data_IF_046311940952
#
_entry.id   IF_046311940952
#
_cell.length_a   1.000
_cell.length_b   1.000
_cell.length_c   1.000
_cell.angle_alpha   90.00
_cell.angle_beta   90.00
_cell.angle_gamma   90.00
#
_symmetry.space_group_name_H-M   'P 1'
#
loop_
_entity.id
_entity.type
_entity.pdbx_description
1 polymer ?
#
# COMPACT_ATOMS: atom_id res chain seq x y z
N UNK A 1 5.15 17.64 14.64
CA UNK A 1 4.07 16.10 14.86
C UNK A 1 4.75 15.06 13.88
N UNK A 2 4.97 13.68 14.10
CA UNK A 2 5.59 12.59 13.51
C UNK A 2 4.68 12.01 12.26
N UNK A 3 4.97 11.95 10.91
CA UNK A 3 3.67 11.21 10.01
C UNK A 3 4.79 10.24 9.72
N UNK A 4 4.29 9.30 9.24
CA UNK A 4 4.99 8.06 8.64
C UNK A 4 3.63 8.41 7.19
N UNK A 5 4.26 8.08 6.36
CA UNK A 5 3.52 7.74 5.09
C UNK A 5 3.59 6.16 5.00
N UNK A 6 2.41 5.68 4.90
CA UNK A 6 2.72 4.27 4.51
C UNK A 6 2.76 3.61 3.00
N UNK A 7 2.90 4.00 2.21
CA UNK A 7 2.59 3.91 0.82
C UNK A 7 2.81 5.09 -0.09
N UNK A 8 3.93 4.96 -0.77
CA UNK A 8 4.49 5.60 -1.92
C UNK A 8 5.64 5.44 -2.87
N UNK A 9 5.12 5.76 -3.70
CA UNK A 9 6.57 5.07 -4.96
C UNK A 9 7.08 6.21 -5.45
N UNK A 10 7.83 6.67 -4.48
CA UNK A 10 9.35 7.53 -4.57
C UNK A 10 9.83 7.02 -6.12
N UNK A 11 10.09 5.84 -6.36
CA UNK A 11 11.01 5.43 -7.13
C UNK A 11 10.43 5.92 -8.48
N UNK A 12 9.67 6.06 -9.04
CA UNK A 12 8.76 6.03 -10.29
C UNK A 12 9.57 7.39 -11.19
N UNK A 13 9.08 7.32 -12.16
CA UNK A 13 10.18 8.32 -13.13
C UNK A 13 9.52 9.44 -12.60
N UNK A 14 8.20 9.91 -12.64
CA UNK A 14 7.38 10.82 -11.95
C UNK A 14 8.45 11.91 -11.19
N UNK A 15 9.42 11.34 -10.39
CA UNK A 15 10.25 12.18 -9.40
C UNK A 15 11.75 11.93 -9.94
N UNK A 16 12.36 11.58 -10.51
CA UNK A 16 13.26 11.19 -11.12
C UNK A 16 14.28 12.94 -11.27
N UNK A 17 13.77 13.43 -11.63
CA UNK A 17 13.50 15.07 -11.57
C UNK A 17 14.05 15.70 -10.78
N UNK A 18 13.11 15.89 -9.01
CA UNK A 18 13.48 16.39 -7.95
C UNK A 18 12.90 16.03 -7.05
N UNK A 19 13.89 15.00 -6.95
CA UNK A 19 13.77 13.46 -5.43
C UNK A 19 13.71 14.01 -4.35
N UNK A 20 15.28 14.90 -4.58
CA UNK A 20 15.75 15.52 -3.35
C UNK A 20 14.95 16.38 -2.56
N UNK A 21 14.16 17.45 -3.55
CA UNK A 21 13.39 18.98 -3.29
C UNK A 21 11.98 17.97 -2.98
N UNK A 22 11.37 16.90 -3.20
CA UNK A 22 10.69 15.83 -2.34
C UNK A 22 10.75 15.50 -1.29
N UNK A 23 11.75 14.82 -1.23
CA UNK A 23 12.60 14.25 0.40
C UNK A 23 12.76 15.59 1.15
N UNK A 24 12.83 16.69 0.81
CA UNK A 24 13.06 17.81 1.59
C UNK A 24 11.58 18.48 2.24
N UNK A 25 11.00 18.75 1.32
CA UNK A 25 9.13 18.79 1.51
C UNK A 25 8.50 17.78 2.82
N UNK A 26 8.99 16.83 2.07
CA UNK A 26 8.39 15.92 3.01
C UNK A 26 8.89 15.98 4.52
N UNK A 27 10.14 16.04 4.73
CA UNK A 27 10.95 16.59 5.96
C UNK A 27 9.97 17.73 6.83
N UNK A 28 9.97 18.52 5.75
CA UNK A 28 9.27 19.83 6.34
C UNK A 28 7.78 19.66 7.10
N UNK A 29 7.36 18.77 6.62
CA UNK A 29 6.06 18.05 6.66
C UNK A 29 5.46 17.35 7.88
N UNK A 30 6.69 17.22 8.44
CA UNK A 30 7.38 16.19 9.28
C UNK A 30 7.56 14.87 9.31
N UNK A 31 7.26 14.19 8.29
CA UNK A 31 7.27 12.86 7.65
C UNK A 31 8.59 12.03 8.39
N UNK A 32 8.62 11.20 8.88
CA UNK A 32 9.70 10.73 9.61
C UNK A 32 10.27 8.98 9.18
N UNK A 33 8.87 8.53 8.18
CA UNK A 33 9.22 7.21 7.33
C UNK A 33 8.53 7.19 6.10
N UNK A 34 8.76 6.39 4.97
CA UNK A 34 8.19 6.42 3.97
C UNK A 34 8.12 5.10 3.40
N UNK A 35 6.83 4.30 3.36
CA UNK A 35 7.53 3.03 3.29
C UNK A 35 7.19 2.66 1.53
N UNK A 36 7.96 2.25 0.46
CA UNK A 36 7.77 1.86 -0.43
C UNK A 36 7.75 0.59 -0.91
N UNK A 37 6.06 -0.26 -1.97
CA UNK A 37 6.07 -1.07 -2.18
C UNK A 37 6.85 -1.09 -3.82
N UNK A 38 7.56 -1.90 -3.98
CA UNK A 38 7.17 -2.59 -5.62
C UNK A 38 6.34 -2.68 -6.50
N UNK A 39 6.28 -2.77 -7.43
CA UNK A 39 5.30 -3.19 -8.57
C UNK A 39 5.63 -4.51 -9.04
N UNK A 40 6.65 -5.08 -9.58
CA UNK A 40 6.79 -6.04 -10.81
C UNK A 40 8.43 -5.99 -10.67
N UNK A 41 8.92 -6.75 -11.47
CA UNK A 41 10.57 -7.51 -10.96
C UNK A 41 11.09 -5.82 -11.87
N UNK A 42 10.40 -5.51 -12.77
CA UNK A 42 11.48 -3.88 -13.36
C UNK A 42 11.76 -2.63 -11.94
N UNK A 43 11.00 -2.87 -11.12
CA UNK A 43 10.20 -1.61 -10.31
C UNK A 43 11.60 -1.71 -9.35
N UNK A 44 11.84 -2.92 -8.57
CA UNK A 44 12.71 -3.54 -7.91
C UNK A 44 13.82 -2.85 -7.45
N UNK A 45 14.63 -2.73 -8.42
CA UNK A 45 16.43 -2.11 -8.48
C UNK A 45 16.02 -0.67 -8.21
N UNK A 46 15.19 0.08 -9.24
CA UNK A 46 14.66 1.70 -8.89
C UNK A 46 14.75 2.01 -7.07
N UNK A 47 13.45 1.08 -6.50
CA UNK A 47 13.02 1.14 -4.98
C UNK A 47 14.30 1.16 -4.35
N UNK A 48 15.40 0.16 -4.39
CA UNK A 48 16.41 -0.19 -3.88
C UNK A 48 17.41 0.55 -3.70
N UNK A 49 17.50 1.09 -5.10
CA UNK A 49 18.33 2.70 -5.13
C UNK A 49 17.49 3.81 -3.96
N UNK A 50 16.29 4.36 -4.16
CA UNK A 50 15.91 5.31 -3.67
C UNK A 50 16.37 4.92 -1.88
N UNK A 51 15.34 3.39 -1.25
CA UNK A 51 15.91 3.61 0.18
C UNK A 51 17.36 3.24 0.46
N UNK A 52 17.97 2.80 -0.41
CA UNK A 52 19.61 2.90 0.03
C UNK A 52 20.25 4.53 0.24
N UNK A 53 19.82 5.39 -1.10
CA UNK A 53 19.95 6.92 -0.54
C UNK A 53 19.56 7.29 0.48
N UNK A 54 18.34 7.05 0.84
CA UNK A 54 17.43 7.63 1.98
C UNK A 54 17.47 6.45 2.94
N UNK A 55 18.60 6.03 3.27
CA UNK A 55 18.79 4.88 4.49
C UNK A 55 18.21 5.41 5.68
N UNK A 56 17.27 4.02 6.51
CA UNK A 56 16.84 4.94 7.64
C UNK A 56 15.52 5.84 7.51
N UNK A 57 15.27 6.32 6.41
CA UNK A 57 14.44 7.07 5.77
C UNK A 57 12.92 6.48 5.35
N UNK A 58 14.06 6.19 4.13
CA UNK A 58 12.61 5.13 3.04
C UNK A 58 12.68 3.58 3.04
N UNK A 59 11.98 2.91 3.32
CA UNK A 59 11.61 1.89 3.72
C UNK A 59 11.16 1.00 2.73
N UNK A 60 11.64 -0.45 1.60
CA UNK A 60 11.62 -1.48 0.92
C UNK A 60 10.57 -1.97 1.37
N UNK A 61 9.04 -2.67 0.80
CA UNK A 61 8.46 -3.60 0.05
C UNK A 61 8.73 -4.63 -1.11
N UNK A 62 8.37 -5.62 -0.84
CA UNK A 62 8.36 -6.50 -1.84
C UNK A 62 7.06 -7.55 -2.35
N UNK A 63 6.79 -7.24 -3.31
CA UNK A 63 5.47 -7.90 -4.04
C UNK A 63 5.36 -8.28 -5.77
N UNK A 64 4.80 -8.98 -5.75
CA UNK A 64 3.67 -8.29 -7.62
C UNK A 64 2.52 -8.06 -7.91
N UNK A 65 2.46 -6.90 -8.24
CA UNK A 65 1.09 -6.24 -7.64
C UNK A 65 -0.16 -6.55 -8.82
N UNK A 66 -1.17 -6.92 -8.89
CA UNK A 66 -2.23 -7.66 -9.23
C UNK A 66 -1.80 -7.09 -11.02
N UNK A 67 -1.81 -5.98 -11.04
CA UNK A 67 -2.14 -5.27 -12.52
C UNK A 67 -0.51 -5.16 -13.11
N UNK A 68 0.30 -6.24 -12.68
CA UNK A 68 1.34 -6.69 -13.15
C UNK A 68 1.10 -8.69 -13.67
N UNK A 69 -0.32 -9.01 -13.13
CA UNK A 69 -0.21 -10.17 -13.07
C UNK A 69 -0.75 -10.47 -14.34
N UNK A 70 0.09 -11.27 -15.18
CA UNK A 70 -0.09 -12.18 -16.98
C UNK A 70 0.06 -13.46 -16.84
N UNK A 71 0.69 -14.19 -18.20
CA UNK A 71 0.61 -15.48 -18.40
C UNK A 71 2.13 -15.99 -18.15
N UNK A 72 3.13 -14.74 -17.29
CA UNK A 72 4.56 -14.86 -17.10
C UNK A 72 4.45 -14.56 -15.51
N UNK A 73 3.33 -14.64 -15.40
CA UNK A 73 3.62 -14.47 -13.49
C UNK A 73 4.84 -15.61 -12.47
N UNK A 74 4.64 -16.65 -12.82
CA UNK A 74 5.21 -17.51 -12.51
C UNK A 74 6.91 -17.00 -12.13
N UNK A 75 7.53 -15.99 -13.44
CA UNK A 75 8.62 -15.81 -13.59
C UNK A 75 8.56 -14.35 -12.67
N UNK A 76 7.74 -13.27 -12.74
CA UNK A 76 7.79 -12.32 -11.48
C UNK A 76 7.72 -12.90 -10.32
N UNK A 77 7.20 -14.33 -9.86
CA UNK A 77 7.22 -14.88 -8.48
C UNK A 77 8.67 -15.10 -8.33
N UNK A 78 8.91 -16.13 -8.76
CA UNK A 78 10.44 -16.22 -8.97
C UNK A 78 11.36 -15.25 -8.31
N UNK A 79 11.17 -13.79 -8.99
CA UNK A 79 12.40 -12.77 -8.84
C UNK A 79 12.06 -12.74 -7.39
N UNK A 80 10.26 -12.28 -6.92
CA UNK A 80 10.14 -11.79 -5.63
C UNK A 80 10.49 -12.89 -4.86
N UNK A 81 10.34 -14.10 -5.01
CA UNK A 81 11.28 -15.39 -3.78
C UNK A 81 12.76 -15.14 -4.00
N UNK A 82 13.41 -14.37 -4.92
CA UNK A 82 14.85 -14.70 -4.68
C UNK A 82 14.82 -13.72 -3.94
N UNK A 83 14.63 -12.81 -4.30
CA UNK A 83 14.60 -11.51 -3.05
C UNK A 83 14.30 -11.53 -1.92
N UNK A 84 13.33 -12.31 -0.96
CA UNK A 84 13.01 -12.76 -0.39
C UNK A 84 13.88 -13.68 0.81
N UNK A 85 14.88 -14.33 -0.03
CA UNK A 85 15.31 -15.67 0.05
C UNK A 85 17.05 -14.40 0.96
N UNK A 86 17.25 -13.65 0.52
CA UNK A 86 17.88 -12.65 0.64
C UNK A 86 18.36 -12.21 2.25
N UNK A 87 18.93 -11.94 2.99
CA UNK A 87 19.11 -11.36 4.26
C UNK A 87 18.64 -10.18 4.67
N UNK A 88 18.79 -9.21 3.58
CA UNK A 88 18.62 -7.98 3.39
C UNK A 88 16.80 -7.03 3.21
N UNK A 89 16.23 -6.94 4.45
CA UNK A 89 15.98 -5.40 4.50
C UNK A 89 14.09 -5.24 3.90
N UNK A 90 13.60 -5.67 3.55
CA UNK A 90 12.15 -5.82 3.05
C UNK A 90 11.60 -5.61 4.28
N UNK A 91 10.30 -4.67 4.41
CA UNK A 91 9.69 -4.91 5.86
C UNK A 91 8.17 -5.11 5.62
N UNK A 92 8.25 -5.17 4.40
CA UNK A 92 6.84 -6.13 4.34
C UNK A 92 6.36 -6.82 3.10
N UNK A 93 5.93 -7.50 2.87
CA UNK A 93 5.14 -8.08 1.51
C UNK A 93 4.04 -7.00 0.77
N UNK A 94 4.59 -6.66 -0.08
CA UNK A 94 3.35 -5.62 -0.92
C UNK A 94 4.13 -4.92 -2.41
N UNK A 95 3.39 -4.06 -3.17
CA UNK A 95 1.75 -3.96 -2.80
C UNK A 95 1.54 -5.85 -3.46
N UNK A 96 0.43 -6.36 -3.37
CA UNK A 96 0.17 -7.16 -3.36
C UNK A 96 -1.64 -7.40 -3.34
N UNK A 97 -2.17 -8.19 -4.09
CA UNK A 97 -3.90 -8.23 -3.89
C UNK A 97 -4.83 -8.67 -4.92
N UNK A 98 -5.80 -7.79 -5.28
CA UNK A 98 -6.14 -8.37 -6.51
C UNK A 98 -7.00 -7.20 -7.10
N UNK A 99 -6.87 -6.51 -8.33
CA UNK A 99 -7.50 -5.64 -9.18
C UNK A 99 -8.32 -5.89 -10.33
N UNK A 100 -9.66 -5.62 -10.40
CA UNK A 100 -10.61 -6.24 -11.00
C UNK A 100 -11.03 -5.60 -11.55
N UNK A 101 -10.98 -3.84 -11.84
CA UNK A 101 -11.37 -3.08 -12.20
C UNK A 101 -10.94 -2.49 -14.04
N UNK A 102 -9.45 -2.83 -13.93
CA UNK A 102 -9.17 -2.85 -15.18
C UNK A 102 -9.21 -3.82 -16.38
N UNK A 103 -8.85 -5.52 -15.76
CA UNK A 103 -8.61 -6.03 -15.85
C UNK A 103 -9.02 -7.30 -15.54
N UNK A 104 -9.85 -8.25 -15.92
CA UNK A 104 -10.16 -9.60 -15.43
C UNK A 104 -9.85 -11.11 -16.16
N UNK A 105 -9.17 -10.89 -16.86
CA UNK A 105 -8.35 -12.24 -17.77
C UNK A 105 -7.87 -12.63 -17.06
N UNK A 106 -7.23 -12.20 -15.81
CA UNK A 106 -6.20 -12.71 -14.76
C UNK A 106 -5.95 -13.37 -13.47
N UNK A 107 -8.13 -13.02 -13.35
CA UNK A 107 -8.71 -13.34 -12.28
C UNK A 107 -8.02 -14.71 -11.88
N UNK A 108 -7.75 -15.65 -12.04
CA UNK A 108 -7.35 -17.11 -11.18
C UNK A 108 -5.85 -17.00 -11.14
N UNK A 109 -5.14 -16.21 -11.84
CA UNK A 109 -3.77 -16.04 -12.13
C UNK A 109 -3.57 -14.91 -10.48
N UNK A 110 -4.26 -14.00 -10.54
CA UNK A 110 -3.82 -12.87 -9.38
C UNK A 110 -4.46 -13.82 -7.90
N UNK A 111 -5.64 -14.57 -8.22
CA UNK A 111 -5.91 -15.61 -7.19
C UNK A 111 -5.13 -16.06 -5.82
N UNK A 112 -4.16 -17.01 -7.13
CA UNK A 112 -2.93 -18.12 -7.01
C UNK A 112 -1.33 -16.88 -6.37
N UNK A 113 -1.48 -16.08 -7.32
CA UNK A 113 -0.24 -14.68 -6.96
C UNK A 113 -0.84 -14.21 -5.53
N UNK A 114 -1.73 -14.27 -5.25
CA UNK A 114 -1.84 -13.45 -4.12
C UNK A 114 -1.93 -14.28 -2.97
N UNK A 115 -2.60 -15.14 -3.09
CA UNK A 115 -2.21 -16.47 -1.57
C UNK A 115 -0.88 -16.86 -1.68
N UNK A 116 -0.16 -17.51 -2.15
CA UNK A 116 1.20 -17.46 -2.46
C UNK A 116 1.68 -16.76 -1.60
N UNK A 117 2.13 -15.50 -1.88
CA UNK A 117 2.49 -13.91 -1.21
C UNK A 117 2.19 -13.82 0.09
N UNK A 118 0.77 -14.27 0.20
CA UNK A 118 0.25 -14.36 1.93
C UNK A 118 0.86 -15.56 2.75
N UNK A 119 1.21 -16.04 2.00
CA UNK A 119 1.84 -17.37 2.52
C UNK A 119 3.69 -17.29 2.68
N UNK A 120 4.23 -16.49 2.00
CA UNK A 120 5.06 -16.17 2.16
C UNK A 120 5.46 -14.54 3.26
N UNK A 121 4.33 -14.03 3.50
CA UNK A 121 4.30 -13.44 4.39
C UNK A 121 4.09 -13.72 6.19
N UNK A 122 3.66 -15.24 6.08
CA UNK A 122 3.37 -15.80 7.49
C UNK A 122 4.79 -16.44 7.72
N UNK A 123 5.39 -17.00 6.19
CA UNK A 123 6.52 -17.90 6.43
C UNK A 123 8.21 -16.61 6.64
N UNK A 124 8.08 -15.60 6.03
CA UNK A 124 9.28 -14.65 6.82
C UNK A 124 8.75 -13.78 7.81
N UNK A 125 7.76 -14.03 8.19
CA UNK A 125 7.07 -13.12 9.24
C UNK A 125 6.81 -11.44 9.08
N UNK A 126 6.79 -11.01 8.13
CA UNK A 126 6.40 -10.16 7.22
C UNK A 126 4.87 -9.37 7.52
N UNK A 127 4.48 -8.28 7.40
CA UNK A 127 3.11 -7.81 7.45
C UNK A 127 3.12 -7.83 6.01
N UNK A 128 1.63 -7.88 5.60
CA UNK A 128 1.21 -7.75 3.98
C UNK A 128 0.53 -6.23 3.88
N UNK A 129 0.98 -5.79 2.21
CA UNK A 129 0.12 -4.76 2.35
C UNK A 129 -0.55 -4.73 0.91
N UNK A 130 -1.90 -4.74 1.17
CA UNK A 130 -3.14 -5.21 -0.25
C UNK A 130 -3.86 -4.27 -0.36
N UNK A 131 -3.86 -4.52 -1.79
CA UNK A 131 -4.28 -3.77 -3.18
C UNK A 131 -5.31 -4.64 -3.57
N UNK A 132 -6.95 -3.67 -3.22
CA UNK A 132 -7.77 -4.60 -3.55
C UNK A 132 -9.23 -3.17 -4.18
N UNK A 133 -9.34 -3.47 -5.57
CA UNK A 133 -10.24 -3.16 -6.29
C UNK A 133 -11.03 -3.78 -7.07
N UNK A 134 -12.02 -3.62 -6.81
CA UNK A 134 -13.24 -4.46 -7.26
C UNK A 134 -13.39 -5.35 -6.81
N UNK A 135 -12.49 -6.24 -6.08
CA UNK A 135 -12.03 -7.66 -5.66
C UNK A 135 -11.90 -7.91 -4.10
N UNK A 136 -13.15 -7.06 -3.57
CA UNK A 136 -13.27 -7.64 -2.03
C UNK A 136 -13.13 -8.87 -1.30
N UNK A 137 -14.45 -9.27 -2.33
CA UNK A 137 -14.70 -10.86 -1.63
C UNK A 137 -13.73 -11.54 -1.81
N UNK A 138 -12.89 -12.01 -2.96
CA UNK A 138 -11.86 -12.76 -3.26
C UNK A 138 -11.18 -12.68 -2.70
N UNK A 139 -10.63 -11.44 -1.91
CA UNK A 139 -9.72 -11.19 -0.99
C UNK A 139 -10.02 -11.51 0.23
N UNK A 140 -11.26 -11.16 0.62
CA UNK A 140 -11.75 -11.72 2.09
C UNK A 140 -11.46 -13.34 1.87
N UNK A 141 -12.11 -14.21 1.32
CA UNK A 141 -12.06 -15.48 0.84
C UNK A 141 -10.63 -16.08 0.93
N UNK A 142 -10.01 -15.50 0.46
CA UNK A 142 -8.35 -15.94 0.47
C UNK A 142 -7.89 -16.26 1.82
N UNK A 143 -8.28 -14.44 2.55
CA UNK A 143 -7.61 -14.34 3.52
C UNK A 143 -8.16 -15.15 4.67
N UNK A 144 -9.73 -16.07 4.77
CA UNK A 144 -10.78 -16.10 5.79
C UNK A 144 -9.88 -17.41 6.68
N UNK A 145 -8.94 -18.47 6.27
CA UNK A 145 -8.33 -19.39 6.61
C UNK A 145 -7.37 -18.85 7.66
N UNK A 146 -6.64 -17.58 7.70
CA UNK A 146 -5.72 -16.57 8.42
C UNK A 146 -6.67 -16.22 9.11
N UNK A 147 -7.27 -16.61 9.20
CA UNK A 147 -8.14 -14.95 10.30
C UNK A 147 -7.21 -15.18 11.75
N UNK A 148 -6.89 -16.35 12.09
CA UNK A 148 -6.80 -16.78 13.43
C UNK A 148 -4.95 -17.10 13.40
N UNK A 149 -4.38 -16.48 12.65
CA UNK A 149 -2.96 -16.79 12.33
C UNK A 149 -2.05 -15.54 12.87
N UNK A 150 -0.94 -15.10 12.87
CA UNK A 150 -0.11 -14.39 13.28
C UNK A 150 0.24 -13.28 11.79
N UNK A 151 -0.77 -13.33 11.08
CA UNK A 151 -1.03 -12.86 9.86
C UNK A 151 -1.38 -10.64 9.93
N UNK A 152 -0.64 -10.06 9.43
CA UNK A 152 -0.70 -9.00 10.00
C UNK A 152 -0.90 -7.69 8.43
N UNK A 153 -1.59 -6.93 8.55
CA UNK A 153 -1.37 -6.20 7.30
C UNK A 153 -1.88 -4.96 7.37
N UNK A 154 -1.46 -4.37 6.00
CA UNK A 154 -2.56 -2.91 5.84
C UNK A 154 -3.60 -3.31 4.10
N UNK A 155 -4.96 -2.89 4.38
CA UNK A 155 -5.55 -2.80 3.39
C UNK A 155 -5.50 -1.20 2.59
N UNK A 156 -4.69 -1.21 2.00
CA UNK A 156 -3.62 0.22 1.03
C UNK A 156 -4.94 0.38 0.67
N UNK A 157 -5.34 1.93 0.42
CA UNK A 157 -6.16 2.81 -0.16
C UNK A 157 -7.28 1.85 0.25
N UNK A 158 -8.01 2.22 0.72
CA UNK A 158 -9.18 1.76 0.98
C UNK A 158 -10.13 2.79 0.64
N UNK A 159 -11.15 2.11 -0.15
CA UNK A 159 -12.14 2.83 -1.05
C UNK A 159 -14.10 2.07 -0.69
N UNK A 160 -13.63 1.28 0.17
CA UNK A 160 -14.74 0.40 0.11
C UNK A 160 -15.60 1.18 0.95
N UNK A 161 -16.96 -0.07 0.95
CA UNK A 161 -17.53 0.80 2.03
C UNK A 161 -18.20 -0.05 3.43
N UNK A 162 -18.66 0.64 4.14
CA UNK A 162 -18.83 -0.04 5.61
C UNK A 162 -19.06 -1.26 6.11
N UNK A 163 -19.41 -1.50 5.33
CA UNK A 163 -20.10 -3.39 5.67
C UNK A 163 -18.62 -4.11 4.83
N UNK A 164 -17.98 -3.64 4.09
CA UNK A 164 -16.27 -4.07 3.98
C UNK A 164 -15.27 -3.75 4.95
N UNK A 165 -15.28 -2.10 5.40
CA UNK A 165 -14.16 -2.14 5.98
C UNK A 165 -14.90 -3.00 7.81
N UNK A 166 -15.87 -3.17 8.26
CA UNK A 166 -16.03 -4.08 9.17
C UNK A 166 -15.44 -5.91 8.93
N UNK A 167 -16.10 -6.32 7.61
CA UNK A 167 -15.08 -7.64 7.52
C UNK A 167 -13.62 -7.27 7.58
N UNK A 168 -13.13 -6.49 6.90
CA UNK A 168 -11.46 -6.50 7.08
C UNK A 168 -10.99 -6.31 8.47
N UNK A 169 -12.15 -5.48 9.11
CA UNK A 169 -11.42 -5.44 10.44
C UNK A 169 -11.72 -6.49 11.31
N UNK A 170 -12.35 -7.41 10.92
CA UNK A 170 -12.60 -9.14 11.70
C UNK A 170 -11.03 -9.21 11.65
N UNK A 171 -10.34 -9.39 11.29
CA UNK A 171 -8.62 -9.48 11.13
C UNK A 171 -7.91 -8.63 12.14
N UNK A 172 -7.70 -9.24 13.37
CA UNK A 172 -7.52 -8.60 14.50
C UNK A 172 -5.75 -7.49 14.45
N UNK A 173 -5.26 -7.95 13.62
CA UNK A 173 -3.79 -7.55 12.90
C UNK A 173 -3.99 -6.53 11.93
N UNK A 174 -4.51 -6.28 11.30
CA UNK A 174 -5.18 -5.74 10.02
C UNK A 174 -5.19 -3.93 10.25
N UNK A 175 -5.07 -3.03 9.61
CA UNK A 175 -4.97 -2.15 9.28
C UNK A 175 -5.91 -1.41 8.36
N UNK A 176 -6.38 0.06 8.00
CA UNK A 176 -7.21 0.23 6.96
C UNK A 176 -6.21 1.62 6.46
N UNK A 177 -5.30 1.71 5.05
CA UNK A 177 -4.90 2.80 4.88
C UNK A 177 -5.79 4.03 4.04
N UNK A 178 -5.50 4.80 4.95
CA UNK A 178 -6.22 5.97 3.79
C UNK A 178 -5.52 7.33 3.35
N UNK A 179 -5.96 7.47 2.08
CA UNK A 179 -4.91 8.74 1.25
C UNK A 179 -5.59 9.54 1.20
N UNK A 180 -5.46 10.71 -0.15
CA UNK A 180 -5.91 11.71 -0.74
C UNK A 180 -7.76 11.70 -1.05
N UNK A 181 -7.83 10.43 -1.16
CA UNK A 181 -9.26 10.09 -1.95
C UNK A 181 -10.18 10.85 -0.45
N UNK A 182 -10.20 10.46 0.92
CA UNK A 182 -10.94 10.90 2.10
C UNK A 182 -11.26 12.65 1.33
N UNK A 183 -10.51 13.04 1.00
CA UNK A 183 -10.77 14.68 0.34
C UNK A 183 -11.58 14.76 -0.34
N UNK A 184 -11.71 14.34 -0.87
CA UNK A 184 -12.80 14.03 -2.58
C UNK A 184 -14.22 14.09 -2.08
N UNK A 185 -14.71 15.45 -3.15
CA UNK A 185 -16.37 15.84 -2.83
C UNK A 185 -17.02 14.58 -2.92
N UNK A 186 -16.64 13.77 -4.09
CA UNK A 186 -17.52 12.72 -3.90
C UNK A 186 -17.31 11.15 -3.27
N UNK A 187 -16.20 11.21 -2.24
CA UNK A 187 -15.99 10.37 -1.29
C UNK A 187 -17.00 10.15 -0.23
N UNK A 188 -17.30 8.88 0.39
CA UNK A 188 -18.37 8.28 1.17
C UNK A 188 -17.63 7.90 2.18
N UNK A 189 -15.90 8.22 2.23
CA UNK A 189 -14.68 7.38 3.32
C UNK A 189 -15.23 8.49 4.54
N UNK A 190 -15.29 9.26 4.62
CA UNK A 190 -15.64 10.23 5.53
C UNK A 190 -16.48 9.47 6.51
N UNK A 191 -17.86 8.85 5.74
CA UNK A 191 -18.94 8.69 6.72
C UNK A 191 -18.47 7.26 7.62
N UNK A 192 -17.50 6.41 6.61
CA UNK A 192 -17.04 5.14 6.90
C UNK A 192 -16.63 5.13 8.01
N UNK A 193 -15.33 6.15 7.84
CA UNK A 193 -14.48 6.22 8.93
C UNK A 193 -14.80 6.63 10.48
N UNK A 194 -16.10 7.53 10.52
CA UNK A 194 -16.57 7.46 11.50
C UNK A 194 -16.77 6.48 12.35
N UNK A 195 -16.59 5.23 11.68
CA UNK A 195 -16.91 3.99 12.75
C UNK A 195 -16.20 2.94 12.80
N UNK A 196 -14.82 3.66 12.50
CA UNK A 196 -13.39 2.69 12.70
C UNK A 196 -13.23 3.39 13.62
N UNK A 197 -12.36 2.12 14.38
CA UNK A 197 -11.53 2.73 15.76
C UNK A 197 -10.19 3.54 14.80
N UNK A 198 -9.53 4.87 15.61
CA UNK A 198 -8.58 6.05 14.81
C UNK A 198 -7.38 5.01 15.38
N UNK A 199 -7.17 3.70 16.24
CA UNK A 199 -6.19 2.86 16.21
C UNK A 199 -5.71 1.96 15.21
N UNK A 200 -6.68 1.37 14.21
CA UNK A 200 -6.92 0.78 12.98
C UNK A 200 -6.93 1.60 11.73
N UNK A 201 -6.41 2.50 12.14
CA UNK A 201 -6.60 3.44 11.05
C UNK A 201 -4.91 3.63 10.41
N UNK A 202 -4.28 4.22 9.40
CA UNK A 202 -2.63 4.23 8.94
C UNK A 202 -2.91 4.94 7.89
N UNK A 203 -1.96 5.86 7.69
CA UNK A 203 -2.05 6.73 6.46
C UNK A 203 -0.98 7.15 5.77
N UNK A 204 -1.13 7.24 4.24
CA UNK A 204 -0.62 6.80 3.12
C UNK A 204 -0.67 8.32 2.09
N UNK A 205 -0.07 8.16 1.09
CA UNK A 205 -0.33 9.11 0.17
C UNK A 205 -0.39 8.08 -1.45
N UNK A 206 -0.04 6.93 -1.16
CA UNK A 206 0.12 6.59 -2.87
C UNK A 206 0.27 7.30 -3.95
N UNK A 207 1.35 8.42 -3.46
CA UNK A 207 2.27 9.05 -4.23
C UNK A 207 2.99 8.19 -5.58
N UNK A 208 2.92 8.92 -6.92
CA UNK A 208 2.31 9.95 -7.46
C UNK A 208 0.95 10.42 -7.46
N UNK A 209 0.02 9.08 -6.93
CA UNK A 209 -1.31 9.75 -7.30
C UNK A 209 -2.11 9.86 -6.02
N UNK A 210 -3.29 9.77 -6.54
CA UNK A 210 -4.70 10.45 -5.52
C UNK A 210 -3.94 11.55 -4.40
N UNK A 211 -3.75 12.81 -4.81
CA UNK A 211 -3.23 14.21 -4.56
C UNK A 211 -4.89 14.41 -3.90
N UNK A 212 -4.78 14.70 -2.48
CA UNK A 212 -5.75 15.54 -1.71
C UNK A 212 -5.61 17.41 -1.95
N UNK A 213 -6.69 17.32 -1.71
CA UNK A 213 -7.58 18.90 -1.53
C UNK A 213 -6.21 19.39 -0.39
N UNK A 214 -5.83 20.37 -1.00
CA UNK A 214 -5.93 21.53 -1.70
C UNK A 214 -5.57 21.33 -3.30
N UNK A 215 -4.69 20.09 -3.02
CA UNK A 215 -3.26 20.15 -4.18
C UNK A 215 -4.25 19.06 -5.49
N UNK A 216 -4.90 18.82 -5.40
CA UNK A 216 -5.94 18.36 -6.98
C UNK A 216 -5.57 18.42 -8.03
N UNK A 217 -5.04 17.65 -8.94
CA UNK A 217 -4.43 18.08 -10.03
C UNK A 217 -3.19 18.18 -10.19
N UNK A 218 -2.59 18.17 -9.12
CA UNK A 218 -0.76 18.06 -9.08
C UNK A 218 -0.20 16.69 -8.98
N UNK A 219 0.59 16.16 -8.93
CA UNK A 219 1.52 14.92 -9.07
C UNK A 219 1.43 14.79 -7.15
N UNK A 220 1.21 13.75 -6.79
CA UNK A 220 1.54 13.69 -5.26
C UNK A 220 2.42 13.19 -4.57
N UNK A 221 2.70 13.68 -3.23
CA UNK A 221 4.16 13.37 -3.07
C UNK A 221 3.74 13.06 -1.16
N UNK A 222 4.93 12.83 -0.46
CA UNK A 222 5.04 12.34 0.94
C UNK A 222 4.08 13.17 1.95
N UNK A 223 4.90 15.03 1.31
CA UNK A 223 4.97 15.73 2.11
C UNK A 223 3.00 16.14 1.86
N UNK A 224 2.16 15.67 1.22
CA UNK A 224 0.44 15.86 1.41
C UNK A 224 -0.22 14.69 2.08
N UNK A 225 0.49 13.95 2.79
CA UNK A 225 0.03 13.11 4.28
C UNK A 225 -0.50 13.75 5.10
N UNK A 226 -0.08 15.34 5.36
CA UNK A 226 -0.65 15.42 6.49
C UNK A 226 -1.51 16.36 5.73
N UNK A 227 -1.79 16.93 4.57
CA UNK A 227 -3.29 17.59 4.68
C UNK A 227 -4.72 16.46 4.02
N UNK A 228 -3.95 14.81 3.95
CA UNK A 228 -5.09 13.53 4.39
C UNK A 228 -5.16 13.75 5.69
N UNK A 229 -4.08 14.03 6.53
CA UNK A 229 -4.09 13.99 8.30
C UNK A 229 -5.57 15.15 9.13
N UNK A 230 -5.20 16.18 8.04
CA UNK A 230 -5.84 17.40 8.49
C UNK A 230 -7.44 16.94 8.19
N UNK A 231 -7.63 16.52 7.05
CA UNK A 231 -9.28 16.30 6.58
C UNK A 231 -9.80 14.87 7.14
N UNK A 232 -9.02 14.03 7.53
CA UNK A 232 -9.50 12.99 7.97
C UNK A 232 -9.80 13.53 10.03
N UNK A 233 -8.98 14.27 10.33
CA UNK A 233 -8.82 14.42 11.88
C UNK A 233 -10.49 15.27 11.71
N UNK A 234 -11.18 16.07 11.02
CA UNK A 234 -12.44 16.56 10.68
C UNK A 234 -13.31 15.66 10.75
N UNK A 235 -13.47 14.64 9.94
CA UNK A 235 -14.54 13.88 9.79
C UNK A 235 -14.54 12.38 11.10
N UNK A 236 -13.43 12.76 11.65
CA UNK A 236 -13.47 12.07 12.75
C UNK A 236 -13.86 12.41 14.08
#
# INVERSE_FOLDING_TARGET
MKLVDSHSHLFLEDFQSDLPQVMMRAREAGVTHIFMPNIDSTTIEPMLKVCSEYKGYCFPMIGLHPTSVDAGYEKELAVVAGHLAMPDGYVAIGEIGMDLYWDKTYLKEQQIVFERQVRWALEYGLPVVIHCREAFDYIYDILKPYKTSSLRGIFHSFTGTREEAFRMLEFSNFFIGINGVVTFKKSGLPEVLQNIPLERIVLETDSPYLTPVPNRGKRNESANVKDTLLLSLIHI
#
